data_IF_421326064920
#
_entry.id   IF_421326064920
#
_cell.length_a   1.000
_cell.length_b   1.000
_cell.length_c   1.000
_cell.angle_alpha   90.00
_cell.angle_beta   90.00
_cell.angle_gamma   90.00
#
_symmetry.space_group_name_H-M   'P 1'
#
loop_
_entity.id
_entity.type
_entity.pdbx_description
1 polymer ?
#
# COMPACT_ATOMS: atom_id res chain seq x y z
N UNK A 1 27.33 -11.98 -15.54
CA UNK A 1 26.68 -11.20 -14.96
C UNK A 1 25.11 -11.46 -15.67
N UNK A 2 23.93 -12.15 -15.02
CA UNK A 2 22.68 -11.97 -15.36
C UNK A 2 21.57 -10.52 -15.08
N UNK A 3 21.41 -10.40 -16.27
CA UNK A 3 20.51 -8.86 -16.07
C UNK A 3 19.45 -9.25 -15.24
N UNK A 4 19.20 -8.57 -14.23
CA UNK A 4 18.19 -9.00 -13.01
C UNK A 4 16.81 -8.02 -14.12
N UNK A 5 15.67 -8.91 -14.41
CA UNK A 5 14.05 -8.49 -15.59
C UNK A 5 13.01 -9.16 -14.30
N UNK A 6 11.81 -8.44 -14.51
CA UNK A 6 11.23 -9.07 -14.17
C UNK A 6 10.76 -10.57 -14.66
N UNK A 7 9.89 -11.33 -13.87
CA UNK A 7 9.48 -12.61 -14.38
C UNK A 7 8.97 -12.71 -15.37
N UNK A 8 7.74 -11.50 -15.31
CA UNK A 8 7.29 -11.75 -16.76
C UNK A 8 6.95 -10.17 -16.72
N UNK A 9 6.52 -9.54 -18.59
CA UNK A 9 6.40 -8.31 -18.37
C UNK A 9 5.23 -7.71 -18.21
N UNK A 10 3.87 -8.36 -17.49
CA UNK A 10 3.07 -7.80 -16.49
C UNK A 10 3.20 -7.89 -15.07
N UNK A 11 3.92 -8.81 -14.62
CA UNK A 11 4.24 -9.17 -13.59
C UNK A 11 4.03 -7.84 -12.25
N UNK A 12 4.63 -6.35 -12.57
CA UNK A 12 4.54 -4.99 -12.23
C UNK A 12 3.31 -4.53 -12.20
N UNK A 13 2.43 -4.57 -12.72
CA UNK A 13 1.49 -4.45 -13.39
C UNK A 13 0.01 -5.41 -12.22
N UNK A 14 0.50 -6.66 -12.67
CA UNK A 14 -0.18 -7.57 -11.72
C UNK A 14 -0.26 -7.27 -10.10
N UNK A 15 1.06 -7.22 -9.78
CA UNK A 15 1.58 -6.84 -7.89
C UNK A 15 0.83 -5.55 -8.15
N UNK A 16 0.67 -5.21 -8.59
CA UNK A 16 0.81 -3.24 -8.54
C UNK A 16 -1.22 -3.32 -8.14
N UNK A 17 -1.89 -4.25 -9.31
CA UNK A 17 -3.48 -4.62 -8.75
C UNK A 17 -3.45 -5.07 -7.77
N UNK A 18 -3.27 -6.11 -7.17
CA UNK A 18 -3.28 -6.89 -6.20
C UNK A 18 -3.02 -5.74 -5.00
N UNK A 19 -1.99 -5.32 -4.82
CA UNK A 19 -1.52 -4.53 -3.68
C UNK A 19 -2.75 -3.34 -3.04
N UNK A 20 -3.34 -2.81 -4.46
CA UNK A 20 -3.67 -1.59 -4.34
C UNK A 20 -6.01 -1.35 -4.52
N UNK A 21 -6.52 -2.84 -4.78
CA UNK A 21 -7.46 -3.59 -5.24
C UNK A 21 -7.74 -4.65 -5.01
N UNK A 22 -7.01 -5.16 -4.93
CA UNK A 22 -7.55 -7.22 -3.81
C UNK A 22 -7.05 -7.25 -2.63
N UNK A 23 -5.95 -6.76 -2.46
CA UNK A 23 -5.70 -7.04 -0.71
C UNK A 23 -5.56 -5.81 -0.34
N UNK A 24 -6.07 -4.81 -0.74
CA UNK A 24 -6.33 -3.38 0.17
C UNK A 24 -7.43 -3.54 1.21
N UNK A 25 -8.95 -4.23 0.99
CA UNK A 25 -9.56 -4.45 1.44
C UNK A 25 -9.20 -5.07 3.23
N UNK A 26 -8.39 -5.96 2.88
CA UNK A 26 -7.65 -6.22 4.53
C UNK A 26 -7.05 -5.25 5.04
N UNK A 27 -6.50 -4.06 4.63
CA UNK A 27 -5.34 -3.29 5.66
C UNK A 27 -6.48 -2.10 6.40
N UNK A 28 -6.38 -2.30 7.50
CA UNK A 28 -7.14 -1.08 8.15
C UNK A 28 -7.14 0.55 8.27
N UNK A 29 -8.11 0.82 7.81
CA UNK A 29 -7.72 2.22 7.13
C UNK A 29 -9.17 3.19 7.64
N UNK A 30 -8.97 4.39 7.68
CA UNK A 30 -9.91 5.16 7.94
C UNK A 30 -11.03 5.86 7.10
N UNK A 31 -11.57 6.86 6.99
CA UNK A 31 -12.76 7.45 5.80
C UNK A 31 -12.14 8.63 5.55
N UNK A 32 -11.92 8.80 4.51
CA UNK A 32 -11.43 10.38 4.11
C UNK A 32 -13.24 11.47 4.22
N UNK A 33 -12.75 12.25 4.58
CA UNK A 33 -14.42 13.07 4.34
C UNK A 33 -13.99 14.67 4.25
N UNK A 34 -14.37 15.08 3.01
CA UNK A 34 -14.59 16.77 2.99
C UNK A 34 -13.44 17.27 2.14
N UNK A 35 -13.85 18.18 0.79
CA UNK A 35 -13.24 18.51 -0.20
C UNK A 35 -12.04 19.41 -0.02
N UNK A 36 -12.34 20.42 0.93
CA UNK A 36 -11.81 21.50 1.11
C UNK A 36 -10.43 21.32 2.83
N UNK A 37 -11.14 20.31 3.38
CA UNK A 37 -10.31 20.00 4.94
C UNK A 37 -10.03 18.94 5.00
N UNK A 38 -9.93 18.00 3.83
CA UNK A 38 -9.62 16.72 4.44
C UNK A 38 -9.48 16.12 5.88
N UNK A 39 -11.04 15.97 6.24
CA UNK A 39 -10.38 14.79 7.90
C UNK A 39 -10.76 13.16 7.31
N UNK A 40 -10.12 12.72 8.25
CA UNK A 40 -9.57 10.82 8.44
C UNK A 40 -10.75 10.98 9.29
N UNK A 41 -11.73 9.88 9.16
CA UNK A 41 -12.49 9.20 10.36
C UNK A 41 -12.52 7.75 10.34
N UNK A 42 -12.25 7.31 11.88
CA UNK A 42 -12.01 6.43 12.06
C UNK A 42 -12.66 5.06 11.76
N UNK A 43 -12.57 3.89 10.66
CA UNK A 43 -13.48 3.24 10.36
C UNK A 43 -14.54 2.60 11.34
N UNK A 44 -13.92 2.30 12.44
CA UNK A 44 -14.95 1.48 13.50
C UNK A 44 -15.37 2.56 14.34
N UNK A 45 -15.33 3.36 14.69
CA UNK A 45 -16.24 4.31 15.43
C UNK A 45 -16.54 5.26 15.06
N UNK A 46 -15.99 5.91 13.97
CA UNK A 46 -16.40 6.95 12.96
C UNK A 46 -15.46 8.76 13.58
N UNK A 47 -15.04 8.55 14.87
CA UNK A 47 -14.13 9.98 15.25
C UNK A 47 -12.84 10.14 14.02
N UNK A 48 -12.78 11.48 14.35
CA UNK A 48 -11.38 11.80 13.82
C UNK A 48 -10.32 11.32 14.42
N UNK A 49 -9.45 10.60 13.04
CA UNK A 49 -8.12 10.27 14.05
C UNK A 49 -6.94 11.37 13.87
N UNK A 50 -6.40 11.17 14.69
CA UNK A 50 -4.82 12.20 15.17
C UNK A 50 -4.43 12.29 13.78
N UNK A 51 -3.90 13.89 13.79
CA UNK A 51 -3.67 14.47 12.33
C UNK A 51 -2.13 13.82 12.35
N UNK A 52 -0.84 13.39 13.26
CA UNK A 52 0.04 12.77 13.32
C UNK A 52 0.10 11.27 13.30
N UNK A 53 1.01 10.58 12.75
CA UNK A 53 0.64 9.09 12.47
C UNK A 53 1.54 9.10 14.47
N UNK A 54 1.37 7.91 14.75
CA UNK A 54 1.94 7.45 15.81
C UNK A 54 2.88 6.49 15.79
N UNK A 55 2.74 5.96 14.84
CA UNK A 55 4.45 5.12 14.27
C UNK A 55 4.07 4.61 12.91
N UNK A 56 5.20 3.65 12.27
CA UNK A 56 4.98 3.14 11.21
C UNK A 56 4.60 1.77 11.52
N UNK A 57 3.73 1.12 11.04
CA UNK A 57 3.56 -0.25 10.77
C UNK A 57 3.93 -1.02 9.29
N UNK A 58 4.07 -2.58 9.68
CA UNK A 58 4.63 -3.00 8.40
C UNK A 58 3.70 -4.26 8.41
N UNK A 59 2.60 -4.09 7.25
CA UNK A 59 1.28 -5.04 7.16
C UNK A 59 2.67 -6.21 6.27
N UNK A 60 2.03 -7.53 6.35
CA UNK A 60 2.53 -8.69 5.63
C UNK A 60 1.34 -9.14 4.58
N UNK A 61 1.45 -9.01 3.31
CA UNK A 61 0.66 -9.58 2.26
C UNK A 61 1.09 -10.92 1.51
N UNK A 62 0.26 -12.13 1.53
CA UNK A 62 0.69 -13.49 0.62
C UNK A 62 0.27 -12.45 -0.28
N UNK A 63 0.62 -13.00 -1.82
CA UNK A 63 0.88 -12.79 -2.79
C UNK A 63 0.51 -14.13 -3.65
N UNK A 64 -0.16 -14.33 -4.07
CA UNK A 64 -0.28 -15.47 -5.47
C UNK A 64 -0.87 -14.87 -6.59
N UNK A 65 0.34 -15.20 -7.24
CA UNK A 65 0.08 -14.77 -9.13
C UNK A 65 -0.06 -16.21 -9.89
N UNK A 66 -0.88 -16.00 -10.62
CA UNK A 66 -1.14 -17.37 -11.86
C UNK A 66 0.68 -17.34 -12.50
N UNK A 67 1.19 -18.82 -12.48
CA UNK A 67 2.18 -19.52 -12.81
C UNK A 67 3.35 -18.84 -12.14
N UNK A 68 3.55 -18.57 -11.12
CA UNK A 68 4.19 -17.98 -9.63
C UNK A 68 4.46 -18.88 -8.26
N UNK A 69 5.66 -19.25 -7.85
CA UNK A 69 5.11 -19.09 -6.25
C UNK A 69 4.76 -18.36 -5.34
N UNK A 70 3.94 -18.74 -4.32
CA UNK A 70 3.63 -17.58 -3.83
C UNK A 70 4.89 -17.03 -3.18
N UNK A 71 4.47 -15.81 -3.03
CA UNK A 71 5.31 -14.62 -2.58
C UNK A 71 4.79 -13.39 -1.12
N UNK A 72 6.07 -13.23 -0.23
CA UNK A 72 5.37 -12.02 0.68
C UNK A 72 5.56 -11.16 0.35
N UNK A 73 4.76 -9.55 0.44
CA UNK A 73 5.29 -8.53 0.24
C UNK A 73 5.33 -7.63 2.00
N UNK A 74 5.89 -6.93 2.16
CA UNK A 74 5.87 -6.31 3.51
C UNK A 74 5.79 -4.92 2.93
N UNK A 75 4.31 -4.08 3.44
CA UNK A 75 4.06 -2.76 2.90
C UNK A 75 4.26 -1.81 4.29
N UNK A 76 5.12 -1.06 4.63
CA UNK A 76 5.59 -0.55 5.75
C UNK A 76 4.44 1.04 5.82
N UNK A 77 3.80 1.58 6.38
CA UNK A 77 3.28 2.77 6.48
C UNK A 77 3.00 3.01 7.84
N UNK A 78 2.55 4.75 8.08
CA UNK A 78 2.47 5.57 8.57
C UNK A 78 0.91 4.96 9.59
N UNK A 79 0.85 4.76 10.54
CA UNK A 79 -0.57 4.51 11.22
C UNK A 79 -0.57 5.77 12.39
N UNK A 80 -2.11 5.82 12.31
CA UNK A 80 -2.97 6.23 12.96
C UNK A 80 -3.76 6.01 14.19
N UNK A 81 -3.33 6.22 15.45
CA UNK A 81 -4.47 5.96 16.73
C UNK A 81 -5.61 6.52 16.73
N UNK A 82 -6.61 5.89 17.07
CA UNK A 82 -7.79 6.49 17.47
C UNK A 82 -8.19 6.92 18.91
N UNK A 83 -8.19 8.32 19.01
CA UNK A 83 -8.64 8.76 20.27
C UNK A 83 -9.67 8.35 21.15
N UNK A 84 -10.44 7.73 20.52
CA UNK A 84 -11.62 7.02 20.89
C UNK A 84 -11.87 5.39 21.43
N UNK A 85 -11.28 4.79 20.26
CA UNK A 85 -11.75 3.44 20.45
C UNK A 85 -10.33 2.90 20.71
N UNK A 86 -9.22 3.41 20.31
CA UNK A 86 -7.64 2.79 20.75
C UNK A 86 -7.38 2.05 19.02
N UNK A 87 -8.15 2.11 18.33
CA UNK A 87 -7.75 1.20 17.11
C UNK A 87 -6.62 2.00 16.24
N UNK A 88 -6.13 1.46 15.51
CA UNK A 88 -4.74 1.75 14.79
C UNK A 88 -5.27 1.16 12.98
N UNK A 89 -4.74 2.62 12.32
CA UNK A 89 -5.20 2.59 11.17
C UNK A 89 -4.68 2.91 10.61
N UNK A 90 -4.77 3.32 9.11
CA UNK A 90 -4.41 4.32 8.20
C UNK A 90 -5.11 5.41 8.27
N UNK A 91 -4.75 6.91 7.19
CA UNK A 91 -5.60 7.65 7.17
C UNK A 91 -6.97 7.39 6.30
N UNK A 92 -6.44 6.46 5.06
CA UNK A 92 -7.36 6.38 4.12
C UNK A 92 -6.70 5.11 2.98
N UNK A 93 -7.54 4.31 2.22
CA UNK A 93 -7.22 3.37 1.73
C UNK A 93 -6.61 4.21 0.37
N UNK A 94 -7.18 5.35 0.08
CA UNK A 94 -7.27 6.18 -1.32
C UNK A 94 -5.03 6.59 -1.11
N UNK A 95 -4.99 7.13 0.02
CA UNK A 95 -3.73 7.23 0.32
C UNK A 95 -2.68 6.11 -0.22
N UNK A 96 -2.98 5.00 0.44
CA UNK A 96 -2.55 3.45 0.22
C UNK A 96 -2.15 3.52 -1.62
N UNK A 97 -3.36 3.16 -2.63
CA UNK A 97 -3.17 3.73 -4.04
C UNK A 97 -2.94 4.46 -4.52
N UNK A 98 -2.58 6.12 -4.07
CA UNK A 98 -1.38 7.08 -3.95
C UNK A 98 -0.70 6.86 -4.50
N UNK A 99 -0.20 5.98 -3.21
CA UNK A 99 1.81 6.18 -3.12
C UNK A 99 2.41 4.73 -3.35
N UNK A 100 1.53 3.48 -3.26
CA UNK A 100 2.31 2.30 -3.88
C UNK A 100 2.49 2.33 -5.20
N UNK A 101 2.38 2.67 -6.19
CA UNK A 101 2.97 3.08 -7.50
C UNK A 101 4.36 3.43 -7.46
N UNK A 102 4.47 4.41 -6.56
CA UNK A 102 5.77 5.21 -6.42
C UNK A 102 6.88 4.45 -5.92
N UNK A 103 6.18 3.47 -4.68
CA UNK A 103 6.96 2.95 -3.65
C UNK A 103 7.47 1.88 -4.42
N UNK A 104 6.30 1.21 -5.37
CA UNK A 104 7.16 -0.37 -5.79
C UNK A 104 8.30 0.58 -7.17
N UNK A 105 7.91 1.35 -7.66
CA UNK A 105 9.18 1.53 -8.10
C UNK A 105 10.64 2.13 -8.06
N UNK A 106 10.55 2.96 -6.70
CA UNK A 106 11.84 2.77 -5.81
C UNK A 106 11.83 0.99 -5.51
N UNK A 107 11.45 0.51 -5.26
CA UNK A 107 11.61 -0.79 -4.56
C UNK A 107 12.65 -1.63 -5.81
N UNK A 108 12.01 -1.78 -7.05
CA UNK A 108 12.31 -2.30 -8.16
C UNK A 108 13.61 -1.65 -8.60
N UNK A 109 13.75 -0.33 -9.20
CA UNK A 109 15.05 0.67 -9.02
C UNK A 109 15.96 0.19 -8.04
N UNK A 110 15.68 -0.10 -6.59
CA UNK A 110 16.71 -0.19 -5.43
C UNK A 110 17.12 -1.62 -5.64
N UNK A 111 16.16 -2.14 -6.41
CA UNK A 111 16.71 -3.72 -6.81
C UNK A 111 17.46 -3.97 -8.01
N UNK A 112 18.02 -3.29 -8.53
CA UNK A 112 18.39 -2.84 -9.30
C UNK A 112 17.67 -3.82 -11.22
N UNK A 113 16.12 -3.71 -10.63
CA UNK A 113 15.09 -4.15 -11.84
C UNK A 113 15.11 -3.19 -12.48
N UNK A 114 15.24 -3.01 -13.60
CA UNK A 114 14.92 -2.07 -14.85
C UNK A 114 13.39 -1.77 -14.93
N UNK A 115 12.64 -0.83 -15.38
CA UNK A 115 11.69 -0.57 -15.88
C UNK A 115 10.87 -1.44 -17.02
N UNK A 116 9.49 -1.96 -17.09
CA UNK A 116 9.63 -2.93 -18.89
C UNK A 116 9.59 -1.72 -20.01
N UNK A 117 10.44 -1.97 -20.51
CA UNK A 117 10.50 -1.59 -22.01
C UNK A 117 8.82 -0.51 -22.43
N UNK A 118 8.81 0.87 -22.53
CA UNK A 118 7.72 1.21 -23.30
C UNK A 118 6.41 1.56 -22.06
N UNK A 119 7.22 2.29 -20.65
CA UNK A 119 6.68 2.87 -19.63
C UNK A 119 7.47 3.98 -19.47
N UNK A 120 6.99 5.40 -19.97
CA UNK A 120 7.87 6.01 -19.76
C UNK A 120 6.61 7.20 -19.52
#
# INVERSE_FOLDING_TARGET
EGHRQFVRPDFAAELLRHLTEEDEPELPAGKEKGMIMKKYLCESCGKELEPKPDHRHTFSIDIELEDLDPFGVDLTMPVYKCSACGKEQMHSLKEVRKLTPAAMAHAFEAANIPPPPGVI
#
